data_IF_436129421125
#
_entry.id   IF_436129421125
#
_cell.length_a   1.000
_cell.length_b   1.000
_cell.length_c   1.000
_cell.angle_alpha   90.00
_cell.angle_beta   90.00
_cell.angle_gamma   90.00
#
_symmetry.space_group_name_H-M   'P 1'
#
loop_
_entity.id
_entity.type
_entity.pdbx_description
1 polymer ?
#
# COMPACT_ATOMS: atom_id res chain seq x y z
N UNK A 1 6.47 -36.05 -34.97
CA UNK A 1 6.57 -34.61 -34.84
C UNK A 1 5.42 -34.31 -35.57
N UNK A 2 3.93 -34.27 -34.87
CA UNK A 2 2.55 -33.66 -34.57
C UNK A 2 2.20 -33.04 -33.65
N UNK A 3 2.40 -31.46 -34.00
CA UNK A 3 1.24 -30.50 -33.79
C UNK A 3 0.15 -30.81 -32.39
N UNK A 4 0.72 -30.93 -31.33
CA UNK A 4 -0.95 -30.96 -30.77
C UNK A 4 -0.80 -29.98 -29.35
N UNK A 5 -1.56 -29.46 -29.10
CA UNK A 5 -2.60 -28.21 -28.40
C UNK A 5 -2.21 -26.85 -28.41
N UNK A 6 -3.05 -26.46 -29.51
CA UNK A 6 -3.56 -25.25 -29.40
C UNK A 6 -5.14 -25.30 -28.36
N UNK A 7 -4.43 -25.16 -27.09
CA UNK A 7 -5.68 -24.51 -26.40
C UNK A 7 -5.52 -23.32 -25.46
N UNK A 8 -6.45 -22.73 -24.84
CA UNK A 8 -6.48 -21.66 -23.90
C UNK A 8 -5.13 -20.51 -23.70
N UNK A 9 -6.37 -19.49 -24.80
CA UNK A 9 -6.33 -17.87 -24.81
C UNK A 9 -7.88 -17.56 -24.62
N UNK A 10 -8.54 -17.91 -23.68
CA UNK A 10 -9.09 -16.87 -23.16
C UNK A 10 -9.92 -17.04 -21.89
N UNK A 11 -9.22 -16.59 -21.22
CA UNK A 11 -9.80 -16.19 -20.01
C UNK A 11 -9.67 -14.55 -19.89
N UNK A 12 -10.10 -13.80 -20.67
CA UNK A 12 -12.17 -13.76 -20.50
C UNK A 12 -12.45 -12.89 -19.07
N UNK A 13 -11.76 -11.97 -19.17
CA UNK A 13 -12.71 -10.19 -18.89
C UNK A 13 -13.58 -11.03 -18.02
N UNK A 14 -13.47 -11.30 -16.40
CA UNK A 14 -13.81 -11.03 -15.31
C UNK A 14 -13.15 -9.92 -14.29
N UNK A 15 -13.91 -8.63 -13.81
CA UNK A 15 -13.49 -8.14 -12.20
C UNK A 15 -12.91 -6.50 -12.86
N UNK A 16 -13.06 -6.10 -14.33
CA UNK A 16 -12.15 -4.72 -14.68
C UNK A 16 -14.01 -3.54 -14.29
N UNK A 17 -14.98 -4.35 -14.25
CA UNK A 17 -15.90 -3.08 -14.20
C UNK A 17 -16.07 -2.58 -12.57
N UNK A 18 -15.07 -2.67 -11.51
CA UNK A 18 -15.02 -2.08 -9.65
C UNK A 18 -13.54 -1.33 -10.11
N UNK A 19 -12.62 -1.58 -11.36
CA UNK A 19 -11.56 -0.91 -10.91
C UNK A 19 -11.47 1.08 -11.76
N UNK A 20 -12.62 1.17 -12.05
CA UNK A 20 -12.69 2.67 -12.38
C UNK A 20 -11.89 3.96 -11.53
N UNK A 21 -11.35 3.26 -10.68
CA UNK A 21 -10.64 4.30 -9.52
C UNK A 21 -9.88 3.93 -8.97
N UNK A 22 -9.00 2.70 -9.53
CA UNK A 22 -7.49 1.91 -9.43
C UNK A 22 -6.99 2.72 -10.61
N UNK A 23 -6.29 4.03 -10.21
CA UNK A 23 -5.18 4.42 -11.13
C UNK A 23 -4.23 3.39 -11.37
N UNK A 24 -3.84 3.07 -12.73
CA UNK A 24 -3.37 2.42 -13.24
C UNK A 24 -1.78 2.54 -12.70
N UNK A 25 -0.97 1.49 -11.93
CA UNK A 25 0.61 1.69 -11.53
C UNK A 25 1.00 2.42 -12.70
N UNK A 26 1.81 3.10 -12.22
CA UNK A 26 2.66 3.90 -13.60
C UNK A 26 4.56 3.81 -12.67
N UNK A 27 5.22 3.70 -13.76
CA UNK A 27 6.60 3.54 -12.87
C UNK A 27 6.99 4.93 -12.16
N UNK A 28 6.15 5.90 -12.57
CA UNK A 28 6.76 7.03 -11.52
C UNK A 28 6.17 7.03 -10.37
N UNK A 29 5.55 5.78 -10.00
CA UNK A 29 5.02 5.14 -8.34
C UNK A 29 6.47 4.97 -7.48
N UNK A 30 7.33 4.39 -8.08
CA UNK A 30 8.62 3.80 -7.63
C UNK A 30 9.33 4.70 -6.38
N UNK A 31 9.77 5.63 -6.80
CA UNK A 31 10.07 6.72 -6.00
C UNK A 31 9.10 6.86 -4.29
N UNK A 32 7.78 6.99 -4.50
CA UNK A 32 6.90 6.87 -3.53
C UNK A 32 6.86 5.65 -3.04
N UNK A 33 6.94 4.76 -3.52
CA UNK A 33 7.15 3.13 -3.04
C UNK A 33 8.34 2.48 -2.40
N UNK A 34 9.89 3.60 -2.66
CA UNK A 34 10.84 3.14 -2.33
C UNK A 34 10.79 3.90 -1.00
N UNK A 35 10.05 5.06 -0.69
CA UNK A 35 10.25 6.16 0.41
C UNK A 35 9.07 5.56 1.82
N UNK A 36 8.02 4.84 0.82
CA UNK A 36 7.38 3.71 2.18
C UNK A 36 7.55 2.92 2.52
N UNK A 37 8.50 2.05 2.01
CA UNK A 37 9.13 0.90 2.33
C UNK A 37 10.22 1.43 3.29
N UNK A 38 11.06 2.18 3.21
CA UNK A 38 11.89 3.41 4.17
C UNK A 38 11.12 4.00 5.44
N UNK A 39 9.92 4.27 5.13
CA UNK A 39 9.58 4.93 6.23
C UNK A 39 9.10 3.51 7.46
N UNK A 40 8.11 2.19 6.42
CA UNK A 40 7.79 1.25 7.46
C UNK A 40 9.21 0.85 8.22
N UNK A 41 10.27 0.33 7.51
CA UNK A 41 11.30 -0.56 7.99
C UNK A 41 12.11 0.40 9.06
N UNK A 42 12.17 1.83 8.87
CA UNK A 42 13.17 2.81 10.35
C UNK A 42 12.06 2.95 11.25
N UNK A 43 10.83 2.96 11.16
CA UNK A 43 9.50 3.19 12.39
C UNK A 43 9.18 2.04 12.92
N UNK A 44 8.94 0.61 12.04
CA UNK A 44 9.08 -0.20 12.67
C UNK A 44 10.04 -0.39 13.82
N UNK A 45 11.15 -0.64 13.42
CA UNK A 45 12.47 -0.91 14.38
C UNK A 45 12.44 0.05 15.14
N UNK A 46 11.99 1.54 15.02
CA UNK A 46 12.13 2.18 15.88
C UNK A 46 11.02 2.54 17.24
N UNK A 47 9.96 1.91 16.95
CA UNK A 47 9.10 1.23 17.91
C UNK A 47 9.25 1.13 19.50
N UNK A 48 8.84 1.82 20.05
CA UNK A 48 9.78 1.57 21.69
C UNK A 48 8.58 0.36 22.15
N UNK A 49 9.38 -0.35 23.28
CA UNK A 49 8.54 -1.94 23.10
C UNK A 49 7.65 -1.89 24.07
N UNK A 50 6.41 -1.01 23.86
CA UNK A 50 5.26 -0.29 24.44
C UNK A 50 4.54 0.48 23.46
N UNK A 51 4.05 0.20 22.59
CA UNK A 51 3.25 0.61 21.40
C UNK A 51 3.73 1.32 20.20
N UNK A 52 2.87 0.88 19.26
CA UNK A 52 2.41 1.57 17.94
C UNK A 52 2.24 3.00 18.13
N UNK A 53 2.54 4.09 17.54
CA UNK A 53 2.39 5.27 17.60
C UNK A 53 1.58 5.73 15.74
N UNK A 54 0.49 5.31 15.88
CA UNK A 54 -0.47 5.75 14.37
C UNK A 54 0.00 7.04 13.85
N UNK A 55 0.01 8.27 14.94
CA UNK A 55 0.34 9.95 14.91
C UNK A 55 1.54 9.47 14.22
N UNK A 56 2.92 9.23 15.17
CA UNK A 56 3.98 9.59 14.40
C UNK A 56 4.19 8.80 12.84
N UNK A 57 3.57 7.34 12.20
CA UNK A 57 3.57 6.94 11.59
C UNK A 57 3.06 7.69 10.20
N UNK A 58 1.46 8.51 10.57
CA UNK A 58 0.91 9.27 9.41
C UNK A 58 1.67 10.28 9.46
N UNK A 59 1.88 10.83 9.96
CA UNK A 59 2.96 12.23 10.21
C UNK A 59 4.58 11.90 8.96
N UNK A 60 5.23 10.38 9.23
CA UNK A 60 5.83 10.41 8.58
C UNK A 60 5.66 10.08 7.02
N UNK A 61 4.64 9.53 6.68
CA UNK A 61 3.95 9.08 5.53
C UNK A 61 3.94 10.44 4.74
N UNK A 62 3.20 11.10 6.05
CA UNK A 62 2.83 12.04 4.32
C UNK A 62 3.48 13.28 4.37
N UNK A 63 4.88 13.24 5.16
CA UNK A 63 6.19 14.06 5.15
C UNK A 63 7.32 13.35 4.27
N UNK A 64 7.24 12.34 3.95
CA UNK A 64 7.98 11.69 3.05
C UNK A 64 8.08 10.73 2.13
N UNK A 65 6.53 10.34 2.13
CA UNK A 65 5.92 9.76 1.03
C UNK A 65 5.45 10.64 -0.49
N UNK A 66 4.49 11.60 0.60
CA UNK A 66 3.38 12.20 -0.42
C UNK A 66 4.29 13.16 -1.00
N UNK A 67 5.21 14.31 -0.46
CA UNK A 67 5.86 15.04 -1.11
C UNK A 67 6.75 14.31 -2.36
N UNK A 68 6.85 13.23 -2.54
CA UNK A 68 7.22 12.85 -3.77
C UNK A 68 6.80 11.53 -4.57
N UNK A 69 5.18 11.46 -3.99
CA UNK A 69 4.68 10.84 -4.18
C UNK A 69 3.30 11.57 -5.97
N UNK A 70 2.98 10.61 -6.83
CA UNK A 70 2.48 11.37 -8.46
C UNK A 70 1.11 11.67 -7.78
N UNK A 71 0.81 12.78 -8.76
CA UNK A 71 -0.90 13.19 -8.23
C UNK A 71 -1.71 11.81 -8.19
N UNK A 72 -1.46 11.14 -9.12
CA UNK A 72 -2.18 9.94 -9.54
C UNK A 72 -2.27 8.84 -7.67
N UNK A 73 -1.03 8.63 -7.21
CA UNK A 73 -1.02 8.00 -5.87
C UNK A 73 -0.99 8.89 -4.98
N UNK A 74 -1.61 10.31 -4.86
CA UNK A 74 -1.11 10.59 -4.02
C UNK A 74 -2.54 10.71 -2.81
N UNK A 75 -3.54 10.05 -3.12
CA UNK A 75 -4.73 9.97 -2.87
C UNK A 75 -5.13 8.73 -2.24
N UNK A 76 -4.12 7.51 -2.66
CA UNK A 76 -3.79 6.46 -1.83
C UNK A 76 -3.06 6.48 -0.49
N UNK A 77 -2.10 7.28 -1.07
CA UNK A 77 -1.11 7.41 0.06
C UNK A 77 -1.72 8.61 1.56
N UNK A 78 -2.72 9.68 0.82
CA UNK A 78 -3.81 10.27 2.34
C UNK A 78 -4.84 9.58 2.74
N UNK A 79 -5.36 8.49 2.23
CA UNK A 79 -6.04 7.68 2.93
C UNK A 79 -5.49 6.38 3.71
N UNK A 80 -4.40 6.31 3.56
CA UNK A 80 -3.69 5.83 4.67
C UNK A 80 -3.11 6.44 5.71
N UNK A 81 -2.72 7.47 5.36
CA UNK A 81 -2.58 8.74 6.44
C UNK A 81 -3.59 9.02 7.27
N UNK A 82 -5.45 9.21 6.73
CA UNK A 82 -6.21 9.33 7.17
C UNK A 82 -6.49 8.71 8.62
N UNK A 83 -6.87 6.96 7.82
CA UNK A 83 -6.97 5.78 7.89
C UNK A 83 -6.46 5.85 9.44
N UNK A 84 -5.11 6.18 9.73
CA UNK A 84 -4.05 5.86 11.43
C UNK A 84 -5.03 7.21 12.06
N UNK A 85 -5.38 8.23 11.81
CA UNK A 85 -5.79 9.19 12.55
C UNK A 85 -7.09 9.31 13.19
N UNK A 86 -8.06 8.18 12.55
CA UNK A 86 -9.75 8.05 12.82
C UNK A 86 -9.38 7.63 14.03
N UNK A 87 -10.15 8.20 15.16
CA UNK A 87 -10.41 7.88 16.65
C UNK A 87 -11.98 6.57 17.05
N UNK A 88 -12.22 5.45 17.19
CA UNK A 88 -10.88 4.69 17.71
C UNK A 88 -10.25 3.99 15.72
N UNK A 89 -9.01 3.94 16.02
CA UNK A 89 -8.22 3.33 14.75
C UNK A 89 -8.72 1.79 13.88
N UNK A 90 -9.67 2.32 12.89
CA UNK A 90 -9.86 0.99 12.50
C UNK A 90 -8.98 -0.16 11.71
N UNK A 91 -8.41 -0.59 12.30
CA UNK A 91 -7.79 -1.86 11.94
C UNK A 91 -8.04 -2.27 10.32
N UNK A 92 -9.06 -2.49 9.87
CA UNK A 92 -9.72 -2.77 8.80
C UNK A 92 -9.36 -1.97 7.32
N UNK A 93 -9.65 -0.65 7.86
CA UNK A 93 -9.43 0.57 7.08
C UNK A 93 -7.67 0.85 6.57
N UNK A 94 -7.40 0.88 7.68
CA UNK A 94 -5.72 0.77 7.52
C UNK A 94 -5.34 -0.33 7.01
N UNK A 95 -5.68 -1.99 6.97
CA UNK A 95 -5.38 -3.18 5.89
C UNK A 95 -5.72 -2.95 4.51
N UNK A 96 -7.01 -2.35 4.24
CA UNK A 96 -7.45 -2.35 3.15
C UNK A 96 -6.61 -0.82 2.64
N UNK A 97 -6.37 0.47 2.67
CA UNK A 97 -5.50 1.39 2.34
C UNK A 97 -4.36 0.51 2.20
N UNK A 98 -3.30 -0.05 2.58
CA UNK A 98 -2.14 -0.41 3.26
C UNK A 98 -2.16 -1.60 1.86
N UNK A 99 -3.15 -2.50 1.80
CA UNK A 99 -3.13 -3.22 0.64
C UNK A 99 -3.60 -2.63 -0.91
N UNK A 100 -4.00 -1.51 -0.50
CA UNK A 100 -4.52 -1.14 -2.16
C UNK A 100 -2.73 -0.45 -2.61
N UNK A 101 -1.96 0.34 -1.47
CA UNK A 101 -0.49 0.46 -1.44
C UNK A 101 0.71 -0.60 -2.34
N UNK A 102 0.20 -1.46 -1.57
CA UNK A 102 1.68 -2.83 -1.89
C UNK A 102 0.89 -3.40 -2.75
N UNK A 103 -0.29 -3.70 -3.54
CA UNK A 103 -0.74 -4.17 -4.99
C UNK A 103 0.04 -3.01 -5.87
N UNK A 104 0.15 -1.44 -5.70
CA UNK A 104 0.50 -0.45 -6.37
C UNK A 104 2.13 -0.61 -6.57
N UNK A 105 2.59 -1.05 -5.54
CA UNK A 105 4.16 -0.38 -5.05
C UNK A 105 4.59 -1.90 -5.83
N UNK A 106 4.14 -3.40 -5.81
CA UNK A 106 4.55 -4.42 -6.60
C UNK A 106 4.67 -4.89 -7.83
N UNK A 107 3.42 -3.87 -8.42
CA UNK A 107 3.68 -3.67 -9.96
C UNK A 107 4.46 -3.24 -10.24
N UNK A 108 5.30 -1.76 -9.14
CA UNK A 108 6.44 -1.10 -9.95
C UNK A 108 7.56 -1.79 -9.20
N UNK A 109 7.83 -3.27 -8.98
CA UNK A 109 8.56 -4.01 -8.71
C UNK A 109 9.24 -3.06 -7.03
N UNK A 110 8.45 -2.50 -6.32
CA UNK A 110 9.04 -2.76 -5.11
C UNK A 110 8.16 -3.60 -4.05
N UNK A 111 8.60 -4.55 -3.28
CA UNK A 111 7.80 -5.15 -1.99
C UNK A 111 8.21 -4.08 -1.33
N UNK A 112 6.39 -4.15 -0.26
CA UNK A 112 6.93 -2.77 1.10
C UNK A 112 5.89 -4.37 1.69
N UNK A 113 6.91 -4.52 2.98
CA UNK A 113 5.98 -5.55 3.92
C UNK A 113 5.07 -4.40 5.22
N UNK A 114 3.87 -4.45 4.93
CA UNK A 114 3.11 -3.38 5.95
C UNK A 114 2.85 -4.51 7.51
N UNK A 115 3.21 -4.07 8.29
CA UNK A 115 2.92 -4.26 10.02
C UNK A 115 1.55 -4.93 10.26
N UNK A 116 0.64 -6.25 10.60
CA UNK A 116 -0.35 -6.78 10.94
C UNK A 116 -0.90 -5.41 11.46
N UNK A 117 -1.99 -5.13 10.82
CA UNK A 117 -2.60 -3.87 11.74
C UNK A 117 -2.92 -4.34 12.94
N UNK A 118 -3.20 -5.86 13.49
CA UNK A 118 -3.92 -6.12 14.66
C UNK A 118 -2.58 -6.58 16.00
N UNK A 119 -1.87 -7.03 15.35
CA UNK A 119 -0.68 -6.59 16.32
C UNK A 119 0.27 -5.05 16.70
N UNK A 120 -0.27 -4.58 16.05
CA UNK A 120 0.11 -3.04 16.13
C UNK A 120 -1.25 -2.44 16.85
N UNK A 121 -2.53 -2.64 16.95
CA UNK A 121 -3.43 -2.07 17.47
C UNK A 121 -4.08 -3.04 19.02
N UNK A 122 -3.68 -3.88 19.35
CA UNK A 122 -3.79 -5.16 19.94
C UNK A 122 -2.67 -5.52 20.76
N UNK A 123 -1.43 -4.99 21.03
CA UNK A 123 -0.39 -5.40 22.39
C UNK A 123 -0.90 -4.94 23.61
#
# INVERSE_FOLDING_TARGET
>A
MLLRKLAVITAGTLLLTGCSSLSLPDQADAPACEAMSTVLSSKLETLPSGGFDAVALSGSITSEVLSVAPEGFQPNIQRVSDALLVDPISATEVAAAASEIAIRCALVGVNIEFPNPQELLGG
#
